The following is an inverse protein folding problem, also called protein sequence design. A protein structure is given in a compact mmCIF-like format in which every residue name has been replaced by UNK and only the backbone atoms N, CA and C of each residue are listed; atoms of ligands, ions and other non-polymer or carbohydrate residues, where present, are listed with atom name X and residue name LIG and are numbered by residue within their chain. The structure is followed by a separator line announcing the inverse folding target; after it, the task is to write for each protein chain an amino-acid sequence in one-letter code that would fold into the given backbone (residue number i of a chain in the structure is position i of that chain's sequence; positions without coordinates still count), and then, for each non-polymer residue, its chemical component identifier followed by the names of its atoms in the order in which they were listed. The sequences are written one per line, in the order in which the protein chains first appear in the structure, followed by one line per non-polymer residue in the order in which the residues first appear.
data_IF_726266795852
#
_entry.id   IF_726266795852
#
_cell.length_a   1.000
_cell.length_b   1.000
_cell.length_c   1.000
_cell.angle_alpha   90.00
_cell.angle_beta   90.00
_cell.angle_gamma   90.00
#
_symmetry.space_group_name_H-M   'P 1'
#
loop_
_entity.id
_entity.type
_entity.pdbx_description
1 polymer ?
#
# COMPACT_ATOMS: atom_id res chain seq x y z
N UNK A 1 -12.31 -7.99 -4.85
CA UNK A 1 -11.84 -6.77 -4.84
C UNK A 1 -10.55 -6.44 -4.19
N UNK A 2 -9.78 -5.91 -4.74
CA UNK A 2 -8.29 -5.46 -4.12
C UNK A 2 -8.74 -4.02 -4.00
N UNK A 3 -8.58 -3.42 -2.07
CA UNK A 3 -7.54 -1.73 -2.77
C UNK A 3 -7.36 -1.57 -1.07
N UNK A 4 -6.57 -0.23 -1.50
CA UNK A 4 -5.94 0.22 -0.24
C UNK A 4 -5.93 0.97 0.99
N UNK A 5 -5.83 0.86 2.22
CA UNK A 5 -5.83 1.34 2.55
C UNK A 5 -4.63 2.38 3.89
N UNK A 6 -4.77 3.46 4.50
CA UNK A 6 -3.76 4.11 5.21
C UNK A 6 -4.55 4.41 6.94
N UNK A 7 -2.93 3.61 7.92
CA UNK A 7 -3.09 4.22 8.55
C UNK A 7 -1.73 4.24 9.65
N UNK A 8 -1.62 5.42 10.22
CA UNK A 8 0.06 5.50 11.33
C UNK A 8 -0.77 4.73 12.70
N UNK A 9 0.22 4.07 13.27
CA UNK A 9 -0.06 3.84 14.35
C UNK A 9 0.39 4.44 15.58
N UNK A 10 1.56 5.46 15.38
CA UNK A 10 2.44 7.02 16.47
C UNK A 10 2.15 7.68 15.53
N UNK A 11 1.32 8.62 16.44
CA UNK A 11 1.24 10.05 15.93
C UNK A 11 3.21 10.81 15.87
N UNK A 12 3.42 11.41 15.00
CA UNK A 12 4.25 11.71 14.93
C UNK A 12 6.18 10.43 14.31
N UNK A 13 5.95 9.92 14.03
CA UNK A 13 6.55 8.53 13.79
C UNK A 13 6.18 8.80 11.99
N UNK A 14 6.89 8.87 10.85
CA UNK A 14 6.55 8.71 9.40
C UNK A 14 6.94 7.20 9.34
N UNK A 15 7.66 6.68 10.10
CA UNK A 15 8.55 5.17 9.72
C UNK A 15 7.71 4.04 9.78
N UNK A 16 6.13 3.77 10.69
CA UNK A 16 5.09 3.55 10.72
C UNK A 16 3.73 3.59 9.67
N UNK A 17 4.08 4.57 8.85
CA UNK A 17 2.64 4.67 7.75
C UNK A 17 3.16 3.56 6.88
N UNK A 18 1.81 3.11 6.48
CA UNK A 18 1.55 1.79 5.80
C UNK A 18 0.76 1.83 5.02
N UNK A 19 0.78 0.91 3.37
CA UNK A 19 -0.63 0.82 2.74
C UNK A 19 -1.00 -0.32 2.77
N UNK A 20 -2.34 -0.46 3.51
CA UNK A 20 -2.80 -2.14 3.55
C UNK A 20 -3.75 -2.35 2.41
N UNK A 21 -3.34 -3.71 1.61
CA UNK A 21 -4.05 -4.09 0.48
C UNK A 21 -5.04 -5.38 1.19
N UNK A 22 -6.20 -5.09 1.20
CA UNK A 22 -7.30 -5.71 1.72
C UNK A 22 -7.65 -6.80 0.27
N UNK A 23 -8.09 -8.28 -0.01
CA UNK A 23 -8.48 -8.90 -0.94
C UNK A 23 -9.72 -9.04 -0.18
N UNK A 24 -10.79 -8.65 -0.75
CA UNK A 24 -12.18 -8.77 -0.95
C UNK A 24 -12.58 -10.48 -1.96
N UNK A 25 -11.94 -10.80 -2.61
CA UNK A 25 -12.20 -11.88 -3.76
C UNK A 25 -11.68 -12.67 -3.77
N UNK A 26 -11.50 -13.48 -5.12
CA UNK A 26 -10.91 -14.72 -5.09
C UNK A 26 -9.32 -15.06 -4.70
N UNK A 27 -8.67 -15.43 -4.55
CA UNK A 27 -7.28 -15.50 -4.54
C UNK A 27 -6.65 -14.91 -5.40
N UNK A 28 -5.37 -14.29 -5.25
CA UNK A 28 -5.15 -13.46 -6.03
C UNK A 28 -2.92 -13.60 -5.94
N UNK A 29 -2.38 -13.99 -7.09
CA UNK A 29 -1.05 -13.38 -7.14
C UNK A 29 -1.10 -12.44 -7.48
N UNK A 30 0.17 -12.04 -6.73
CA UNK A 30 0.86 -10.59 -6.51
C UNK A 30 2.03 -10.46 -7.05
N UNK A 31 3.15 -11.50 -7.63
CA UNK A 31 3.65 -11.67 -8.51
C UNK A 31 3.78 -10.15 -9.18
N UNK A 32 4.90 -9.74 -9.38
CA UNK A 32 5.38 -8.43 -9.90
C UNK A 32 4.47 -7.39 -10.33
N UNK A 33 2.85 -7.50 -9.11
CA UNK A 33 2.79 -6.40 -9.08
C UNK A 33 3.17 -5.40 -8.81
N UNK A 34 2.84 -3.82 -8.67
CA UNK A 34 3.88 -2.48 -8.73
C UNK A 34 2.35 -1.83 -7.70
N UNK A 35 3.06 -1.19 -6.41
CA UNK A 35 2.02 -0.47 -5.39
C UNK A 35 3.00 1.24 -5.47
N UNK A 36 2.35 2.24 -5.89
CA UNK A 36 3.21 2.83 -6.13
C UNK A 36 2.58 4.10 -6.21
N UNK A 37 3.40 5.60 -5.63
CA UNK A 37 2.87 6.98 -5.93
C UNK A 37 2.43 7.38 -7.16
N UNK A 38 1.42 7.87 -7.57
CA UNK A 38 1.19 8.07 -9.12
C UNK A 38 1.71 9.05 -9.94
N UNK A 39 2.68 10.16 -9.15
CA UNK A 39 3.48 11.40 -9.60
C UNK A 39 4.89 10.93 -9.25
N UNK A 40 5.47 10.29 -8.44
CA UNK A 40 6.43 10.11 -7.68
C UNK A 40 7.25 8.73 -8.05
N UNK A 41 8.05 8.40 -9.46
CA UNK A 41 8.47 7.16 -9.72
C UNK A 41 9.34 6.85 -8.75
N UNK A 42 10.48 7.33 -7.75
CA UNK A 42 11.17 6.98 -6.72
C UNK A 42 10.39 6.29 -6.06
N UNK A 43 8.87 6.39 -5.68
CA UNK A 43 8.07 5.80 -4.61
C UNK A 43 6.90 4.10 -5.58
N UNK A 44 7.99 3.15 -5.76
CA UNK A 44 7.67 1.98 -5.93
C UNK A 44 8.52 0.58 -5.19
N UNK A 45 7.18 0.16 -5.08
CA UNK A 45 6.96 -1.41 -4.12
C UNK A 45 6.80 -2.37 -5.20
N UNK A 46 7.75 -3.09 -5.80
CA UNK A 46 7.43 -4.59 -6.66
C UNK A 46 7.16 -5.77 -5.29
N UNK A 47 5.97 -6.33 -5.96
CA UNK A 47 5.49 -7.65 -4.79
C UNK A 47 6.47 -8.99 -4.94
N UNK A 48 7.05 -9.50 -4.98
CA UNK A 48 8.15 -10.68 -4.67
C UNK A 48 6.97 -11.67 -5.19
N UNK A 49 7.24 -13.01 -5.67
CA UNK A 49 6.61 -14.44 -5.48
C UNK A 49 5.25 -14.19 -4.07
N UNK A 50 4.05 -13.67 -4.24
CA UNK A 50 3.20 -13.94 -2.96
C UNK A 50 1.48 -14.20 -3.65
N UNK A 51 1.21 -14.86 -2.54
CA UNK A 51 -0.25 -15.30 -3.02
C UNK A 51 -1.21 -15.18 -1.75
N UNK A 52 -2.06 -13.91 -2.22
CA UNK A 52 -3.64 -13.29 -1.25
C UNK A 52 -4.71 -14.16 -1.04
N UNK A 53 -4.95 -14.81 -0.30
CA UNK A 53 -6.30 -15.28 -0.12
C UNK A 53 -7.35 -14.49 -0.05
N UNK A 54 -8.75 -15.15 -0.66
CA UNK A 54 -9.98 -14.43 0.18
C UNK A 54 -10.09 -14.14 1.45
N UNK A 55 -10.35 -12.73 1.80
CA UNK A 55 -10.38 -12.20 3.05
C UNK A 55 -9.37 -11.78 3.35
N UNK A 56 -7.68 -11.97 2.74
CA UNK A 56 -6.55 -12.00 3.73
C UNK A 56 -6.29 -10.25 3.53
N UNK A 57 -5.27 -10.00 4.20
CA UNK A 57 -4.69 -8.48 4.25
C UNK A 57 -3.33 -8.51 4.26
N UNK A 58 -2.36 -7.67 3.89
CA UNK A 58 -0.76 -7.06 4.02
C UNK A 58 -1.03 -5.78 3.87
N UNK A 59 0.26 -5.64 4.28
CA UNK A 59 0.79 -3.78 4.48
C UNK A 59 2.49 -3.85 3.78
N UNK A 60 2.16 -3.10 3.34
CA UNK A 60 3.44 -2.36 2.83
C UNK A 60 3.52 -1.03 3.63
N UNK A 61 4.73 -1.17 4.47
CA UNK A 61 5.17 0.06 5.13
C UNK A 61 6.52 1.06 4.59
N UNK A 62 6.60 2.28 5.16
CA UNK A 62 7.58 3.06 5.19
C UNK A 62 8.76 2.72 5.18
N UNK A 63 9.05 2.54 6.56
CA UNK A 63 10.60 1.83 6.68
C UNK A 63 10.85 0.90 7.25
N UNK A 64 9.26 0.22 8.27
CA UNK A 64 9.47 -0.96 9.14
C UNK A 64 8.64 -2.25 8.64
N UNK A 65 9.75 -3.64 9.23
CA UNK A 65 9.22 -4.54 8.74
C UNK A 65 8.24 -5.42 9.46
N UNK A 66 6.93 -5.74 9.34
CA UNK A 66 6.27 -6.69 10.02
C UNK A 66 5.72 -7.91 9.73
N UNK A 67 6.74 -8.72 10.09
CA UNK A 67 6.38 -10.35 9.09
C UNK A 67 4.39 -10.59 9.49
N UNK A 68 3.83 -10.49 10.27
CA UNK A 68 2.37 -10.66 10.47
C UNK A 68 2.00 -10.21 9.07
N UNK A 69 2.40 -9.01 8.42
CA UNK A 69 1.71 -8.01 7.40
C UNK A 69 2.14 -8.60 6.32
N UNK A 70 3.07 -9.56 6.11
CA UNK A 70 3.63 -10.01 5.17
C UNK A 70 5.28 -9.46 5.10
N UNK A 71 5.79 -8.69 5.73
CA UNK A 71 6.67 -8.10 5.66
C UNK A 71 7.12 -7.24 4.53
N UNK A 72 6.27 -6.35 4.14
CA UNK A 72 7.02 -5.59 3.24
C UNK A 72 7.25 -3.84 3.30
N UNK A 73 8.25 -3.64 2.74
CA UNK A 73 8.63 -2.46 3.30
C UNK A 73 9.08 -1.65 1.87
N UNK A 74 8.77 -0.46 1.42
CA UNK A 74 10.20 0.42 1.25
C UNK A 74 11.41 0.56 1.39
N UNK A 75 11.33 0.98 2.17
CA UNK A 75 12.72 0.52 3.23
C UNK A 75 12.95 2.44 2.91
N UNK A 76 12.29 3.13 3.28
CA UNK A 76 12.42 4.78 3.18
C UNK A 76 12.68 5.10 4.22
N UNK A 77 13.68 5.76 4.50
CA UNK A 77 13.99 6.73 5.40
C UNK A 77 13.13 7.92 5.69
N UNK A 78 12.96 8.26 4.66
CA UNK A 78 11.53 9.52 4.78
C UNK A 78 9.61 9.31 4.30
N UNK A 79 8.77 9.90 5.14
CA UNK A 79 7.62 9.53 4.86
C UNK A 79 7.84 9.53 2.75
N UNK A 80 7.27 8.56 2.57
CA UNK A 80 6.37 8.14 1.24
C UNK A 80 5.37 9.57 1.17
N UNK A 81 4.36 9.42 1.90
CA UNK A 81 3.05 10.23 1.70
C UNK A 81 3.72 11.74 2.04
N UNK A 82 3.27 12.41 1.21
CA UNK A 82 4.02 14.24 1.51
C UNK A 82 2.24 14.40 2.84
N UNK A 83 2.54 15.14 3.64
CA UNK A 83 1.26 15.69 4.48
C UNK A 83 1.10 16.85 4.11
N UNK A 84 1.37 17.47 2.50
CA UNK A 84 1.07 18.93 2.57
C UNK A 84 0.30 19.17 1.27
N UNK A 85 0.40 18.07 0.19
CA UNK A 85 -0.71 17.80 -1.09
C UNK A 85 -0.78 16.27 -1.20
N UNK A 86 -1.86 15.93 -1.61
CA UNK A 86 -2.79 14.96 -1.62
C UNK A 86 -2.48 13.74 -3.00
N UNK A 87 -1.22 12.82 -2.32
CA UNK A 87 -0.80 12.23 -2.73
C UNK A 87 -1.55 10.87 -3.40
N UNK A 88 -1.49 10.15 -4.49
CA UNK A 88 -2.39 9.08 -4.78
C UNK A 88 -1.55 7.60 -4.95
N UNK A 89 -1.68 6.60 -4.10
CA UNK A 89 -0.94 5.31 -4.16
C UNK A 89 -2.28 4.67 -5.07
N UNK A 90 -1.10 3.98 -6.04
CA UNK A 90 -1.68 3.06 -7.30
C UNK A 90 -1.25 1.81 -6.93
N UNK A 91 -1.83 0.79 -7.54
CA UNK A 91 -1.83 -0.51 -7.17
C UNK A 91 -1.93 -0.84 -8.70
N UNK A 92 -0.69 -1.53 -9.33
CA UNK A 92 -0.93 -2.13 -10.48
C UNK A 92 -0.96 -3.94 -10.60
N UNK A 93 -1.46 -4.32 -11.71
CA UNK A 93 -0.60 -5.64 -11.71
C UNK A 93 0.19 -5.31 -12.89
N UNK A 94 0.53 -6.97 -12.87
CA UNK A 94 2.01 -7.42 -13.41
C UNK A 94 2.21 -7.36 -14.66
N UNK A 95 0.55 -6.77 -15.64
CA UNK A 95 0.99 -6.26 -17.00
C UNK A 95 1.05 -4.43 -17.17
N UNK A 96 0.80 -4.13 -15.42
CA UNK A 96 0.84 -2.31 -15.67
C UNK A 96 -0.76 -2.01 -15.83
N UNK A 97 -1.76 -2.35 -15.57
CA UNK A 97 -3.16 -2.56 -15.30
C UNK A 97 -3.24 -2.06 -13.95
N UNK A 98 -3.77 -0.46 -13.56
CA UNK A 98 -4.67 -0.23 -12.73
C UNK A 98 -5.72 -0.88 -11.73
N UNK A 99 -5.59 -1.93 -11.01
CA UNK A 99 -6.27 -2.47 -10.30
C UNK A 99 -7.36 -1.56 -9.04
N UNK A 100 -5.91 -0.36 -8.77
CA UNK A 100 -7.09 0.26 -7.32
C UNK A 100 -6.00 1.39 -7.49
N UNK A 101 -7.19 2.46 -7.11
CA UNK A 101 -6.24 3.61 -6.42
C UNK A 101 -6.78 4.49 -5.40
N UNK A 102 -6.02 4.89 -4.58
CA UNK A 102 -6.50 5.93 -4.08
C UNK A 102 -6.11 6.92 -3.20
N UNK A 103 -6.71 8.79 -2.94
CA UNK A 103 -6.19 9.50 -2.77
C UNK A 103 -5.38 9.50 -0.73
N UNK A 104 -4.27 10.10 -0.58
CA UNK A 104 -3.80 10.33 0.84
C UNK A 104 -4.64 11.89 1.39
N UNK A 105 -6.08 12.08 1.85
CA UNK A 105 -6.02 12.73 2.24
C UNK A 105 -6.16 12.64 4.36
N UNK A 106 -5.60 13.51 4.87
CA UNK A 106 -4.92 13.45 6.51
C UNK A 106 -6.65 13.43 7.00
N UNK A 107 -7.35 14.11 6.81
CA UNK A 107 -8.66 14.16 7.34
C UNK A 107 -9.81 13.14 6.53
N UNK A 108 -9.45 12.17 5.95
CA UNK A 108 -10.58 11.37 5.82
C UNK A 108 -9.90 9.82 4.83
N UNK A 109 -9.27 8.82 5.82
CA UNK A 109 -8.77 8.01 5.29
C UNK A 109 -9.61 7.19 3.94
N UNK A 110 -9.13 6.63 3.26
CA UNK A 110 -9.69 6.05 2.40
C UNK A 110 -9.84 4.68 3.04
N UNK A 111 -11.11 4.44 2.69
CA UNK A 111 -11.87 3.04 3.48
C UNK A 111 -12.25 2.03 2.43
N UNK A 112 -12.03 1.29 2.22
CA UNK A 112 -12.63 -0.50 1.74
C UNK A 112 -14.02 -0.17 2.46
N UNK A 113 -14.95 0.37 1.84
CA UNK A 113 -16.19 0.72 2.66
C UNK A 113 -16.70 -0.48 3.33
N UNK A 114 -16.75 -0.93 4.89
CA UNK A 114 -17.15 -1.69 5.64
C UNK A 114 -18.92 -2.28 5.07
#
# INVERSE_FOLDING_TARGET
MVCILFDGEVPRSEADEYVEIANSGGAQNLAGWVLKDRDDRNQEFTFPAYSLGPGEVIRVYTNQVHSRWGGFSFGSGSSLWNNTEADVAVLNDAGGRVVSETTYDTGNPPGCGR
#
